data_IF_285820778232
#
_entry.id   IF_285820778232
#
_cell.length_a   1.000
_cell.length_b   1.000
_cell.length_c   1.000
_cell.angle_alpha   90.00
_cell.angle_beta   90.00
_cell.angle_gamma   90.00
#
_symmetry.space_group_name_H-M   'P 1'
#
loop_
_entity.id
_entity.type
_entity.pdbx_description
1 polymer ?
#
# COMPACT_ATOMS: atom_id res chain seq x y z
N UNK A 1 -52.34 54.58 4.22
CA UNK A 1 -52.85 53.08 4.46
C UNK A 1 -52.41 52.57 3.32
N UNK A 2 -52.13 51.30 3.32
CA UNK A 2 -51.23 50.98 2.13
C UNK A 2 -50.71 49.39 2.63
N UNK A 3 -50.86 48.24 2.35
CA UNK A 3 -50.80 46.97 3.17
C UNK A 3 -48.95 46.88 3.27
N UNK A 4 -48.85 46.01 4.17
CA UNK A 4 -47.49 45.29 4.18
C UNK A 4 -47.72 44.08 3.17
N UNK A 5 -46.35 43.97 2.80
CA UNK A 5 -46.40 42.22 2.23
C UNK A 5 -45.52 41.90 3.56
N UNK A 6 -46.02 41.26 3.30
CA UNK A 6 -45.72 39.80 4.67
C UNK A 6 -44.73 39.01 3.69
N UNK A 7 -43.52 39.11 4.26
CA UNK A 7 -42.31 38.39 3.37
C UNK A 7 -42.87 36.69 4.41
N UNK A 8 -43.34 35.60 3.47
CA UNK A 8 -43.52 34.79 3.92
C UNK A 8 -42.14 33.63 3.80
N UNK A 9 -41.79 33.82 4.76
CA UNK A 9 -40.29 32.81 5.65
C UNK A 9 -40.66 31.70 4.84
N UNK A 10 -40.36 31.84 3.88
CA UNK A 10 -39.89 30.27 3.02
C UNK A 10 -38.80 29.70 3.85
N UNK A 11 -39.56 28.72 5.07
CA UNK A 11 -38.40 27.68 5.79
C UNK A 11 -38.02 26.63 4.81
N UNK A 12 -36.86 26.95 4.42
CA UNK A 12 -36.17 25.94 3.18
C UNK A 12 -35.35 24.95 4.92
N UNK A 13 -36.65 23.74 4.50
CA UNK A 13 -36.17 22.62 5.21
C UNK A 13 -35.20 21.64 4.37
N UNK A 14 -33.99 22.21 4.63
CA UNK A 14 -32.35 21.31 4.26
C UNK A 14 -33.14 19.67 4.83
N UNK A 15 -32.60 18.80 3.89
CA UNK A 15 -33.11 17.22 3.98
C UNK A 15 -32.15 17.40 5.28
N UNK A 16 -32.55 17.01 6.67
CA UNK A 16 -31.15 16.58 7.54
C UNK A 16 -30.82 15.12 7.02
N UNK A 17 -30.10 15.18 6.10
CA UNK A 17 -28.65 13.88 5.51
C UNK A 17 -27.98 13.48 6.61
N UNK A 18 -27.77 12.39 6.48
CA UNK A 18 -27.04 12.02 7.66
C UNK A 18 -25.78 12.09 6.82
N UNK A 19 -25.04 12.29 7.59
CA UNK A 19 -23.17 12.32 7.48
C UNK A 19 -22.98 11.16 6.48
N UNK A 20 -23.21 9.88 7.29
CA UNK A 20 -23.20 8.63 6.14
C UNK A 20 -23.43 8.57 4.63
N UNK A 21 -24.91 9.15 4.65
CA UNK A 21 -25.94 9.24 3.22
C UNK A 21 -24.89 10.05 2.35
N UNK A 22 -24.48 11.29 3.22
CA UNK A 22 -23.65 11.95 1.63
C UNK A 22 -22.34 11.31 1.54
N UNK A 23 -21.10 10.79 2.64
CA UNK A 23 -20.34 10.44 2.78
C UNK A 23 -20.33 9.03 1.09
N UNK A 24 -21.79 8.07 1.73
CA UNK A 24 -21.64 7.62 0.52
C UNK A 24 -22.17 7.97 -1.16
N UNK A 25 -22.59 8.71 -0.80
CA UNK A 25 -22.83 9.52 -2.22
C UNK A 25 -21.71 10.39 -2.87
N UNK A 26 -20.88 11.05 -2.19
CA UNK A 26 -19.76 11.27 -2.81
C UNK A 26 -18.71 9.86 -3.25
N UNK A 27 -18.39 8.80 -2.40
CA UNK A 27 -17.55 7.69 -2.49
C UNK A 27 -18.23 7.07 -3.93
N UNK A 28 -19.71 6.81 -3.98
CA UNK A 28 -20.00 6.11 -5.64
C UNK A 28 -19.82 7.46 -6.68
N UNK A 29 -20.06 8.99 -6.62
CA UNK A 29 -19.64 9.24 -7.53
C UNK A 29 -18.42 9.44 -7.85
N UNK A 30 -17.19 9.21 -7.30
CA UNK A 30 -15.86 9.03 -8.09
C UNK A 30 -15.45 8.12 -8.37
N UNK A 31 -15.78 7.70 -9.84
CA UNK A 31 -15.17 6.58 -10.21
C UNK A 31 -13.62 5.94 -10.06
N UNK A 32 -12.69 6.99 -9.24
CA UNK A 32 -11.04 6.84 -9.26
C UNK A 32 -11.09 6.42 -7.92
N UNK A 33 -12.00 6.92 -6.80
CA UNK A 33 -11.99 6.42 -5.46
C UNK A 33 -12.53 4.77 -5.17
N UNK A 34 -13.55 4.52 -5.97
CA UNK A 34 -14.40 3.33 -5.91
C UNK A 34 -13.21 2.26 -7.06
N UNK A 35 -12.17 2.62 -7.97
CA UNK A 35 -11.18 1.68 -8.54
C UNK A 35 -10.52 1.69 -7.47
N UNK A 36 -9.69 2.46 -6.65
CA UNK A 36 -8.86 2.20 -5.88
C UNK A 36 -9.02 1.05 -4.04
N UNK A 37 -10.53 1.25 -4.24
CA UNK A 37 -11.24 0.92 -3.22
C UNK A 37 -11.12 -0.91 -3.17
N UNK A 38 -11.29 -0.76 -5.00
CA UNK A 38 -11.96 -2.25 -5.21
C UNK A 38 -10.41 -2.90 -5.63
N UNK A 39 -9.54 -2.25 -6.08
CA UNK A 39 -8.04 -2.84 -6.33
C UNK A 39 -7.60 -3.12 -4.94
N UNK A 40 -7.54 -2.18 -3.70
CA UNK A 40 -7.42 -2.65 -2.52
C UNK A 40 -7.84 -3.74 -1.70
N UNK A 41 -9.38 -4.10 -2.53
CA UNK A 41 -10.02 -5.00 -1.75
C UNK A 41 -9.54 -6.35 -2.05
N UNK A 42 -9.58 -6.09 -3.57
CA UNK A 42 -8.50 -7.04 -4.16
C UNK A 42 -7.54 -7.93 -3.83
N UNK A 43 -6.70 -6.52 -3.51
CA UNK A 43 -4.65 -6.94 -2.64
C UNK A 43 -5.18 -7.47 -1.51
N UNK A 44 -6.63 -6.92 -0.52
CA UNK A 44 -6.46 -7.81 0.82
C UNK A 44 -7.01 -9.65 0.64
N UNK A 45 -8.16 -9.42 -0.11
CA UNK A 45 -8.99 -10.52 -0.72
C UNK A 45 -7.37 -11.69 -1.08
N UNK A 46 -6.92 -11.54 -2.19
CA UNK A 46 -5.60 -12.28 -2.77
C UNK A 46 -4.89 -12.50 -1.47
N UNK A 47 -4.20 -11.30 -1.04
CA UNK A 47 -3.14 -11.62 0.29
C UNK A 47 -3.71 -12.65 1.18
N UNK A 48 -5.04 -12.75 2.12
CA UNK A 48 -5.63 -13.29 2.84
C UNK A 48 -6.16 -14.61 2.33
N UNK A 49 -6.20 -14.94 1.30
CA UNK A 49 -6.43 -15.68 0.32
C UNK A 49 -5.19 -16.72 0.19
N UNK A 50 -3.91 -16.31 0.08
CA UNK A 50 -2.56 -16.48 -0.32
C UNK A 50 -2.66 -18.44 0.68
N UNK A 51 -2.74 -18.26 1.58
CA UNK A 51 -2.55 -20.44 1.62
C UNK A 51 -3.47 -20.98 1.05
N UNK A 52 -4.77 -20.75 0.55
CA UNK A 52 -5.83 -21.28 -0.04
C UNK A 52 -5.14 -21.66 -1.16
N UNK A 53 -4.76 -20.19 -2.18
CA UNK A 53 -3.87 -19.89 -3.41
C UNK A 53 -3.07 -21.01 -3.36
N UNK A 54 -1.58 -20.86 -2.29
CA UNK A 54 -0.97 -21.63 -2.81
C UNK A 54 -1.06 -22.84 -2.65
N UNK A 55 -1.94 -23.23 -2.13
CA UNK A 55 -2.23 -25.35 -2.20
C UNK A 55 -3.30 -25.55 -3.03
N UNK A 56 -4.28 -24.96 -3.28
CA UNK A 56 -5.14 -25.37 -4.25
C UNK A 56 -5.31 -25.07 -5.67
N UNK A 57 -4.87 -23.72 -5.63
CA UNK A 57 -4.41 -23.50 -7.48
C UNK A 57 -3.50 -23.25 -7.90
N UNK A 58 -2.64 -23.12 -6.67
CA UNK A 58 -0.84 -22.73 -7.54
C UNK A 58 -0.31 -24.31 -7.14
N UNK A 59 -0.32 -25.15 -6.58
CA UNK A 59 0.10 -26.35 -5.83
C UNK A 59 1.51 -26.56 -5.33
N UNK A 60 1.88 -25.24 -4.75
CA UNK A 60 3.64 -25.18 -4.50
C UNK A 60 3.29 -24.35 -3.15
N UNK A 61 4.25 -25.09 -2.43
CA UNK A 61 4.68 -24.12 -1.06
C UNK A 61 5.69 -22.71 -1.58
N UNK A 62 5.75 -22.03 -0.19
CA UNK A 62 6.27 -20.59 -0.67
C UNK A 62 7.65 -21.13 0.18
N UNK A 63 7.84 -21.84 0.19
CA UNK A 63 9.51 -22.01 1.73
C UNK A 63 9.87 -23.23 0.44
N UNK A 64 9.46 -24.43 0.00
CA UNK A 64 9.58 -25.69 -1.07
C UNK A 64 11.38 -25.26 -2.13
N UNK A 65 12.01 -25.27 -1.04
CA UNK A 65 13.33 -24.93 -2.46
C UNK A 65 14.06 -26.62 -2.73
N UNK A 66 14.28 -26.31 -4.83
CA UNK A 66 14.51 -27.09 -5.93
C UNK A 66 15.57 -26.58 -6.71
N UNK A 67 16.90 -26.99 -6.06
CA UNK A 67 17.96 -26.25 -6.80
C UNK A 67 17.90 -27.09 -8.18
N UNK A 68 17.51 -27.92 -8.87
CA UNK A 68 17.30 -28.20 -10.15
C UNK A 68 16.87 -27.00 -11.01
N UNK A 69 16.01 -26.17 -10.39
CA UNK A 69 15.11 -25.24 -11.13
C UNK A 69 15.18 -24.15 -10.73
N UNK A 70 16.65 -23.92 -10.56
CA UNK A 70 17.18 -22.51 -10.31
C UNK A 70 17.10 -21.01 -11.47
N UNK A 71 16.23 -20.03 -11.58
CA UNK A 71 16.02 -18.66 -12.11
C UNK A 71 15.45 -19.70 -13.40
N UNK A 72 14.90 -20.57 -13.46
CA UNK A 72 13.90 -21.14 -14.72
C UNK A 72 12.70 -20.03 -15.03
N UNK A 73 12.33 -19.50 -16.28
CA UNK A 73 12.14 -18.94 -17.03
C UNK A 73 10.29 -19.01 -16.69
N UNK A 74 9.62 -18.63 -16.94
CA UNK A 74 7.87 -18.84 -16.32
C UNK A 74 7.77 -19.74 -17.32
N UNK A 75 7.19 -20.83 -16.81
CA UNK A 75 6.76 -21.85 -17.92
C UNK A 75 6.14 -22.24 -19.15
N UNK A 76 5.15 -21.42 -19.07
CA UNK A 76 4.58 -21.16 -20.06
C UNK A 76 5.53 -20.90 -21.32
N UNK A 77 6.12 -19.68 -20.85
CA UNK A 77 6.82 -18.75 -21.58
C UNK A 77 8.52 -20.07 -21.94
N UNK A 78 8.81 -20.80 -21.56
CA UNK A 78 9.88 -21.72 -21.33
C UNK A 78 10.65 -21.99 -23.14
N UNK A 79 9.34 -22.03 -24.02
CA UNK A 79 10.07 -22.50 -25.71
C UNK A 79 10.11 -21.18 -25.78
N UNK A 80 9.49 -19.75 -25.78
CA UNK A 80 9.46 -18.91 -26.32
C UNK A 80 10.96 -18.37 -25.52
N UNK A 81 11.31 -18.48 -24.51
CA UNK A 81 12.30 -17.53 -23.92
C UNK A 81 13.71 -17.78 -25.15
N UNK A 82 14.46 -18.89 -25.18
CA UNK A 82 15.40 -18.10 -26.26
C UNK A 82 15.52 -17.59 -27.57
N UNK A 83 14.35 -17.24 -28.17
CA UNK A 83 13.59 -16.79 -29.13
C UNK A 83 13.40 -14.86 -28.43
N UNK A 84 13.32 -15.16 -27.81
CA UNK A 84 12.85 -13.60 -27.21
C UNK A 84 14.62 -13.00 -26.98
N UNK A 85 15.14 -13.78 -26.12
CA UNK A 85 17.03 -13.80 -26.16
C UNK A 85 17.76 -13.34 -27.30
N UNK A 86 17.40 -13.90 -28.50
CA UNK A 86 17.61 -13.35 -29.71
C UNK A 86 16.87 -12.30 -30.28
N UNK A 87 16.19 -12.13 -30.27
CA UNK A 87 15.37 -10.98 -30.33
C UNK A 87 15.83 -9.70 -29.74
N UNK A 88 16.21 -9.74 -28.08
CA UNK A 88 16.91 -9.19 -27.27
C UNK A 88 18.18 -8.49 -28.16
N UNK A 89 19.46 -9.43 -28.54
CA UNK A 89 20.69 -9.80 -29.03
C UNK A 89 20.11 -8.98 -30.38
N UNK A 90 18.99 -8.90 -31.06
CA UNK A 90 18.83 -8.04 -32.21
C UNK A 90 19.24 -6.62 -31.95
N UNK A 91 18.67 -6.17 -31.03
CA UNK A 91 18.43 -4.73 -30.67
C UNK A 91 19.58 -4.30 -30.28
N UNK A 92 19.86 -5.06 -29.44
CA UNK A 92 21.54 -4.48 -28.81
C UNK A 92 22.80 -4.61 -29.80
N UNK A 93 23.14 -5.27 -30.69
CA UNK A 93 23.75 -5.61 -31.63
C UNK A 93 23.78 -5.11 -33.39
N UNK A 94 22.90 -4.44 -33.35
CA UNK A 94 22.00 -3.90 -34.22
C UNK A 94 21.30 -2.48 -34.01
N UNK A 95 22.03 -1.63 -35.08
CA UNK A 95 20.72 -0.24 -34.99
C UNK A 95 19.44 -0.24 -35.28
N UNK A 96 18.42 -1.46 -35.74
CA UNK A 96 17.64 -1.90 -35.51
C UNK A 96 16.69 -3.19 -35.06
N UNK A 97 15.57 -3.08 -34.30
CA UNK A 97 15.14 -5.10 -33.49
C UNK A 97 14.91 -5.48 -34.72
N UNK A 98 14.74 -6.68 -35.06
CA UNK A 98 13.95 -7.51 -35.64
C UNK A 98 13.29 -8.01 -35.02
N UNK A 99 11.80 -7.48 -35.64
CA UNK A 99 10.38 -7.97 -35.02
C UNK A 99 9.84 -8.56 -35.53
N UNK A 100 10.41 -9.14 -36.80
CA UNK A 100 9.80 -10.07 -37.65
C UNK A 100 9.84 -11.77 -36.42
N UNK A 101 10.55 -11.64 -35.53
CA UNK A 101 10.83 -12.58 -34.46
C UNK A 101 9.19 -12.81 -33.68
N UNK A 102 9.08 -11.79 -33.80
CA UNK A 102 7.49 -11.64 -32.45
C UNK A 102 6.33 -12.70 -32.98
N UNK A 103 6.58 -13.25 -34.24
CA UNK A 103 5.21 -13.90 -34.70
C UNK A 103 5.62 -15.39 -33.96
N UNK A 104 7.13 -15.76 -34.36
CA UNK A 104 6.91 -17.19 -33.63
C UNK A 104 7.58 -17.35 -31.49
N UNK A 105 7.77 -15.58 -31.27
CA UNK A 105 7.73 -15.75 -30.23
C UNK A 105 6.25 -15.64 -29.12
N UNK A 106 5.43 -14.77 -29.87
CA UNK A 106 3.95 -14.89 -29.28
C UNK A 106 3.75 -16.13 -29.42
N UNK A 107 3.25 -17.20 -30.74
CA UNK A 107 2.81 -18.62 -31.18
C UNK A 107 3.48 -19.56 -29.87
N UNK A 108 4.70 -19.72 -29.90
CA UNK A 108 5.36 -20.73 -29.23
C UNK A 108 5.21 -20.03 -27.39
N UNK A 109 4.69 -18.78 -27.41
CA UNK A 109 3.95 -18.58 -25.56
C UNK A 109 2.88 -18.85 -25.31
N UNK A 110 2.11 -18.67 -26.68
CA UNK A 110 0.66 -19.41 -26.53
C UNK A 110 0.27 -20.74 -26.54
N UNK A 111 1.07 -21.50 -27.00
CA UNK A 111 1.11 -22.82 -27.26
C UNK A 111 1.82 -23.09 -25.39
N UNK A 112 3.08 -22.65 -24.69
CA UNK A 112 3.01 -22.98 -23.25
C UNK A 112 2.20 -22.52 -22.67
N UNK A 113 1.01 -21.27 -22.87
CA UNK A 113 0.33 -20.97 -21.93
C UNK A 113 -1.20 -21.87 -22.32
N UNK A 114 -1.49 -22.61 -22.68
CA UNK A 114 -2.24 -24.17 -22.98
C UNK A 114 -1.63 -25.04 -22.27
N UNK A 115 -0.48 -25.54 -22.31
CA UNK A 115 0.35 -26.37 -21.55
C UNK A 115 -0.05 -26.07 -19.87
N UNK A 116 0.08 -24.97 -19.58
CA UNK A 116 0.03 -24.44 -18.44
C UNK A 116 -1.28 -24.29 -17.57
N UNK A 117 -2.10 -23.77 -18.49
CA UNK A 117 -3.86 -24.13 -17.74
C UNK A 117 -4.06 -25.49 -17.88
N UNK A 118 -3.79 -26.60 -18.22
CA UNK A 118 -3.88 -27.87 -18.17
C UNK A 118 -3.29 -28.86 -17.91
N UNK A 119 -1.97 -28.16 -17.20
CA UNK A 119 -0.97 -28.83 -16.08
C UNK A 119 -1.90 -29.00 -14.80
N UNK A 120 -0.95 -30.15 -14.05
CA UNK A 120 -1.84 -30.37 -12.84
C UNK A 120 -1.04 -29.94 -11.85
N UNK A 121 -1.83 -29.37 -10.61
CA UNK A 121 -1.38 -28.75 -9.36
C UNK A 121 0.23 -28.73 -9.00
N UNK A 122 0.64 -27.97 -9.19
CA UNK A 122 2.38 -27.89 -8.77
C UNK A 122 3.46 -28.07 -10.18
N UNK A 123 2.58 -28.37 -11.30
CA UNK A 123 3.41 -28.56 -12.54
C UNK A 123 3.86 -27.55 -13.81
N UNK A 124 3.39 -26.08 -13.16
CA UNK A 124 3.73 -24.42 -14.07
C UNK A 124 3.94 -23.13 -13.08
N UNK A 125 5.21 -23.15 -13.21
CA UNK A 125 5.43 -21.71 -12.84
C UNK A 125 5.60 -20.36 -13.20
N UNK A 126 3.69 -20.01 -13.19
CA UNK A 126 3.61 -18.75 -13.54
C UNK A 126 4.76 -17.67 -14.13
N UNK A 127 5.40 -17.55 -13.08
CA UNK A 127 6.51 -16.01 -12.92
C UNK A 127 7.95 -17.10 -13.31
N UNK A 128 8.08 -18.08 -13.34
CA UNK A 128 9.15 -19.00 -13.07
C UNK A 128 9.41 -18.69 -11.41
N UNK A 129 10.96 -19.65 -11.27
CA UNK A 129 11.51 -19.71 -10.12
C UNK A 129 12.56 -18.62 -9.86
N UNK A 130 13.11 -18.26 -8.28
CA UNK A 130 14.11 -17.49 -8.34
C UNK A 130 15.50 -18.30 -7.78
N UNK A 131 16.68 -17.98 -7.18
CA UNK A 131 17.64 -18.19 -7.43
C UNK A 131 17.80 -19.79 -6.25
N UNK A 132 16.63 -19.89 -5.14
CA UNK A 132 16.91 -21.41 -4.52
C UNK A 132 15.77 -22.20 -5.39
N UNK A 133 15.32 -21.79 -6.56
CA UNK A 133 14.29 -22.71 -7.05
C UNK A 133 12.85 -22.76 -6.68
N UNK A 134 12.51 -21.71 -5.90
CA UNK A 134 10.89 -21.51 -5.35
C UNK A 134 10.54 -20.83 -6.46
N UNK A 135 8.99 -21.33 -6.39
CA UNK A 135 7.79 -20.77 -7.56
C UNK A 135 7.69 -18.53 -6.69
N UNK A 136 8.37 -18.06 -7.74
CA UNK A 136 7.92 -16.72 -7.78
C UNK A 136 6.55 -16.15 -7.32
N UNK A 137 5.56 -16.59 -8.13
CA UNK A 137 4.36 -16.23 -7.96
C UNK A 137 3.93 -16.61 -6.47
N UNK A 138 3.58 -18.10 -6.05
CA UNK A 138 3.80 -18.47 -5.05
C UNK A 138 4.09 -17.23 -3.93
N UNK A 139 5.40 -16.85 -3.97
CA UNK A 139 6.02 -16.30 -3.32
C UNK A 139 5.86 -14.63 -3.32
N UNK A 140 5.11 -14.21 -4.00
CA UNK A 140 4.70 -12.72 -4.46
C UNK A 140 2.94 -12.72 -3.89
N UNK A 141 1.96 -13.71 -3.32
CA UNK A 141 0.80 -14.10 -2.85
C UNK A 141 0.95 -13.90 -1.52
N UNK A 142 2.12 -14.68 -1.07
CA UNK A 142 2.24 -14.71 0.25
C UNK A 142 3.00 -13.55 0.95
N UNK A 143 3.83 -12.71 -0.33
CA UNK A 143 4.53 -11.38 0.19
C UNK A 143 3.62 -10.60 0.45
N UNK A 144 2.48 -10.63 -0.42
CA UNK A 144 1.12 -9.43 -0.14
C UNK A 144 0.64 -9.70 1.45
N UNK A 145 0.52 -10.79 2.22
CA UNK A 145 -0.33 -11.39 3.33
C UNK A 145 1.09 -10.46 4.50
N UNK A 146 2.04 -11.04 4.10
CA UNK A 146 3.32 -9.92 5.08
C UNK A 146 3.30 -8.30 4.98
N UNK A 147 3.53 -8.08 3.50
CA UNK A 147 3.37 -6.53 3.23
C UNK A 147 1.80 -5.99 4.05
N UNK A 148 0.79 -6.34 4.49
CA UNK A 148 -0.31 -5.98 5.06
C UNK A 148 0.09 -5.96 6.26
N UNK A 149 0.36 -6.77 6.81
CA UNK A 149 0.82 -7.00 8.18
C UNK A 149 2.17 -6.35 8.67
N UNK A 150 2.48 -5.74 7.86
CA UNK A 150 3.87 -5.08 8.06
C UNK A 150 2.60 -3.37 8.14
N UNK A 151 1.92 -3.03 7.27
CA UNK A 151 1.73 -1.99 6.50
C UNK A 151 0.75 -1.79 7.82
N UNK A 152 -0.29 -2.49 8.85
CA UNK A 152 -1.08 -2.49 9.47
C UNK A 152 -0.34 -1.99 10.94
N UNK A 153 1.24 -2.89 11.01
CA UNK A 153 1.45 -2.25 12.10
C UNK A 153 2.23 -1.12 12.18
N UNK A 154 2.75 -0.10 11.28
CA UNK A 154 3.39 0.69 11.16
C UNK A 154 2.40 1.93 11.12
N UNK A 155 1.44 1.57 10.42
CA UNK A 155 -0.01 2.57 10.54
C UNK A 155 -0.27 2.60 11.98
N UNK A 156 -0.76 1.62 12.77
CA UNK A 156 -1.01 1.48 13.48
C UNK A 156 -0.25 2.17 14.97
N UNK A 157 1.49 2.54 14.89
CA UNK A 157 2.44 2.66 15.80
C UNK A 157 2.52 3.91 15.62
N UNK A 158 2.11 4.62 14.51
CA UNK A 158 3.06 6.02 13.60
C UNK A 158 1.48 6.69 13.91
N UNK A 159 0.64 6.23 13.62
CA UNK A 159 -0.55 6.83 14.60
C UNK A 159 -1.32 7.44 16.04
N UNK A 160 -0.90 5.87 16.50
CA UNK A 160 -1.02 5.98 18.11
C UNK A 160 -0.08 7.42 18.49
N UNK A 161 1.23 7.60 17.75
CA UNK A 161 2.01 8.33 18.75
C UNK A 161 1.93 9.70 17.88
N UNK A 162 1.63 9.74 16.77
CA UNK A 162 1.48 11.15 16.00
C UNK A 162 0.32 11.78 16.08
N UNK A 163 -0.37 10.68 16.36
CA UNK A 163 -1.92 11.47 17.40
C UNK A 163 -1.45 11.83 18.13
N UNK A 164 -1.43 11.55 19.68
CA UNK A 164 -1.00 11.73 20.81
C UNK A 164 0.19 13.14 20.93
N UNK A 165 0.94 12.99 20.29
CA UNK A 165 1.77 13.77 20.41
C UNK A 165 1.32 15.13 19.63
N UNK A 166 0.70 15.39 18.39
CA UNK A 166 0.39 16.07 18.14
C UNK A 166 -1.05 16.65 18.81
N UNK A 167 -1.73 16.01 19.20
CA UNK A 167 -3.01 16.71 20.79
C UNK A 167 -2.17 17.04 21.84
N UNK A 168 -0.96 16.85 21.95
CA UNK A 168 -0.72 17.30 23.31
C UNK A 168 0.01 18.78 22.75
N UNK A 169 0.60 18.26 22.11
CA UNK A 169 2.00 20.24 21.38
C UNK A 169 0.39 20.93 20.40
N UNK A 170 -0.31 20.67 20.01
CA UNK A 170 -1.06 21.12 19.79
C UNK A 170 -2.55 21.71 20.54
N UNK A 171 -2.32 21.16 21.71
CA UNK A 171 -3.54 21.65 23.02
C UNK A 171 -2.63 22.36 24.11
N UNK A 172 -1.17 22.36 23.86
CA UNK A 172 -0.46 22.83 24.52
C UNK A 172 0.41 24.11 23.80
N UNK A 173 -0.25 25.02 23.39
CA UNK A 173 0.72 25.70 22.01
C UNK A 173 0.91 26.28 22.62
N UNK A 174 2.55 27.27 22.28
CA UNK A 174 3.58 28.38 22.75
C UNK A 174 3.82 27.65 23.98
N UNK A 175 3.81 27.08 24.61
CA UNK A 175 4.39 26.38 25.78
C UNK A 175 5.64 25.73 25.32
N UNK A 176 6.23 25.53 26.94
CA UNK A 176 7.40 24.80 26.94
C UNK A 176 7.16 23.34 26.39
N UNK A 177 5.77 23.00 26.74
CA UNK A 177 5.51 21.24 25.81
C UNK A 177 5.51 21.23 24.72
N UNK A 178 4.91 22.11 24.17
CA UNK A 178 5.18 22.28 22.54
C UNK A 178 6.49 22.59 22.07
N UNK A 179 7.36 23.40 22.60
CA UNK A 179 8.72 23.55 22.31
C UNK A 179 9.84 22.11 22.52
N UNK A 180 9.57 21.26 23.51
CA UNK A 180 10.12 20.18 23.72
C UNK A 180 9.76 19.07 22.47
N UNK A 181 8.52 18.99 22.26
CA UNK A 181 8.02 17.50 21.64
C UNK A 181 8.42 18.28 20.35
N UNK A 182 8.51 19.49 19.64
CA UNK A 182 9.78 20.10 18.55
C UNK A 182 10.44 20.17 18.36
N UNK A 183 11.40 20.13 19.59
CA UNK A 183 12.95 19.80 19.78
C UNK A 183 13.44 18.17 19.81
N UNK A 184 12.45 17.34 20.20
CA UNK A 184 12.54 16.14 19.82
C UNK A 184 12.33 15.60 18.64
N UNK A 185 11.13 16.04 17.71
CA UNK A 185 10.53 15.66 16.33
C UNK A 185 11.72 16.89 15.70
N UNK A 186 12.17 17.23 15.55
CA UNK A 186 13.58 18.08 14.92
C UNK A 186 14.81 16.91 15.16
N UNK A 187 15.16 17.25 16.25
CA UNK A 187 16.51 16.05 16.27
C UNK A 187 16.17 15.31 16.07
N UNK A 188 15.32 13.99 15.85
CA UNK A 188 15.14 12.70 15.22
C UNK A 188 15.05 13.12 13.76
N UNK A 189 14.55 13.80 13.58
CA UNK A 189 13.83 13.96 11.86
C UNK A 189 15.80 14.56 11.46
N UNK A 190 16.79 15.27 11.88
CA UNK A 190 17.72 14.92 11.62
C UNK A 190 18.87 14.35 11.11
N UNK A 191 18.36 12.70 11.63
CA UNK A 191 18.75 11.61 11.23
C UNK A 191 18.16 10.90 9.92
N UNK A 192 18.73 11.07 9.26
CA UNK A 192 18.05 9.74 7.71
C UNK A 192 17.49 8.89 8.32
N UNK A 193 16.10 8.43 8.26
CA UNK A 193 15.71 7.02 8.77
C UNK A 193 15.89 6.23 8.38
N UNK A 194 16.65 5.75 7.09
CA UNK A 194 17.24 4.69 6.57
C UNK A 194 18.72 3.78 7.19
N UNK A 195 19.15 4.47 7.40
CA UNK A 195 20.49 4.78 8.17
C UNK A 195 20.31 4.00 9.05
N UNK A 196 19.73 5.38 10.54
CA UNK A 196 18.96 4.50 11.56
C UNK A 196 18.10 2.89 11.64
N UNK A 197 17.62 3.12 10.55
CA UNK A 197 17.27 1.67 10.64
C UNK A 197 17.70 0.36 10.24
N UNK A 198 19.15 0.97 9.30
CA UNK A 198 19.92 -0.05 8.88
C UNK A 198 20.81 -0.34 10.54
N UNK A 199 21.23 0.54 11.21
CA UNK A 199 22.06 0.23 12.89
C UNK A 199 21.14 -0.09 13.13
N UNK A 200 19.98 -0.19 13.36
CA UNK A 200 18.87 -0.68 14.47
C UNK A 200 18.77 -2.06 13.89
N UNK A 201 18.70 -2.52 13.11
CA UNK A 201 18.19 -3.84 12.72
C UNK A 201 19.77 -4.93 12.36
N UNK A 202 20.90 -4.15 12.21
CA UNK A 202 21.99 -4.55 12.82
C UNK A 202 22.29 -5.26 14.12
N UNK A 203 21.91 -4.03 15.03
CA UNK A 203 22.05 -4.38 16.32
C UNK A 203 20.41 -5.09 17.26
N UNK A 204 19.92 -5.09 16.46
CA UNK A 204 18.34 -5.88 17.44
C UNK A 204 18.46 -7.11 16.36
N UNK A 205 18.50 -7.53 15.28
CA UNK A 205 18.20 -8.12 14.48
C UNK A 205 16.65 -8.67 14.15
N UNK A 206 15.54 -7.54 14.23
CA UNK A 206 14.52 -7.68 14.21
C UNK A 206 13.79 -8.68 12.99
N UNK A 207 12.73 -9.29 13.27
CA UNK A 207 11.96 -9.91 12.33
C UNK A 207 10.72 -9.09 11.72
N UNK A 208 10.43 -9.28 10.57
CA UNK A 208 9.59 -8.79 9.76
C UNK A 208 8.53 -7.69 10.64
N UNK A 209 7.75 -8.34 11.50
CA UNK A 209 7.20 -7.20 12.59
C UNK A 209 8.17 -6.42 13.37
N UNK A 210 9.04 -6.62 13.74
CA UNK A 210 10.08 -5.90 14.57
C UNK A 210 10.51 -4.39 13.81
N UNK A 211 10.79 -4.80 12.20
CA UNK A 211 11.02 -3.49 11.26
C UNK A 211 10.17 -3.09 11.66
N UNK A 212 8.42 -3.45 11.20
CA UNK A 212 7.42 -2.46 11.04
C UNK A 212 7.38 -1.88 12.69
N UNK A 213 7.52 -2.25 13.73
CA UNK A 213 7.33 -1.35 14.62
C UNK A 213 8.14 -0.43 14.64
N UNK A 214 9.50 -0.46 14.30
CA UNK A 214 10.36 0.48 14.14
C UNK A 214 10.57 1.45 13.09
N UNK A 215 9.82 1.21 12.18
CA UNK A 215 9.23 1.91 11.14
C UNK A 215 8.55 3.24 11.33
N UNK A 216 7.60 2.58 12.35
CA UNK A 216 6.66 3.08 13.14
C UNK A 216 7.14 4.14 14.36
N UNK A 217 7.38 3.84 14.94
CA UNK A 217 7.96 4.21 15.95
C UNK A 217 8.72 5.55 15.44
N UNK A 218 9.58 5.34 14.68
CA UNK A 218 10.44 7.00 13.74
C UNK A 218 9.40 7.48 13.00
N UNK A 219 8.56 6.82 12.23
CA UNK A 219 7.65 7.85 11.05
C UNK A 219 6.13 8.54 11.81
N UNK A 220 6.06 8.73 13.29
CA UNK A 220 5.16 9.66 13.32
C UNK A 220 5.18 11.16 13.43
N UNK A 221 6.41 11.24 13.32
CA UNK A 221 7.11 12.67 13.37
C UNK A 221 6.38 13.36 12.29
N UNK A 222 5.78 13.15 11.43
CA UNK A 222 5.30 13.82 10.68
C UNK A 222 3.82 14.39 10.28
N UNK A 223 2.93 12.65 11.13
CA UNK A 223 1.39 13.04 11.28
C UNK A 223 1.69 13.31 12.74
N UNK A 224 2.34 14.13 14.03
CA UNK A 224 2.32 14.73 14.88
C UNK A 224 2.44 16.10 14.26
N UNK A 225 2.94 16.55 13.40
CA UNK A 225 2.67 17.74 12.68
C UNK A 225 1.76 17.90 12.09
N UNK A 226 1.20 17.24 11.13
CA UNK A 226 -0.06 17.37 10.75
C UNK A 226 -1.02 17.53 12.11
N UNK A 227 -1.30 16.64 13.01
CA UNK A 227 -2.26 16.86 13.89
C UNK A 227 -2.33 18.51 14.85
N UNK A 228 -1.11 18.96 14.98
CA UNK A 228 -0.75 19.49 15.98
C UNK A 228 -1.39 21.21 14.75
N UNK A 229 -1.00 21.07 13.34
CA UNK A 229 -1.89 21.88 12.57
C UNK A 229 -3.18 21.83 12.58
N UNK A 230 -4.04 20.42 12.73
CA UNK A 230 -5.43 20.69 12.44
C UNK A 230 -5.74 21.07 14.18
N UNK A 231 -4.99 21.34 15.18
CA UNK A 231 -6.00 21.42 16.33
C UNK A 231 -5.51 23.37 16.91
N UNK A 232 -4.38 23.57 16.00
CA UNK A 232 -4.92 25.25 16.05
C UNK A 232 -5.61 25.92 14.72
N UNK A 233 -6.20 25.22 13.56
CA UNK A 233 -6.90 25.47 13.25
C UNK A 233 -8.99 25.35 13.94
N UNK A 234 -8.67 24.64 14.40
CA UNK A 234 -9.61 23.87 15.08
C UNK A 234 -10.03 24.81 16.58
N UNK A 235 -9.14 25.34 16.89
CA UNK A 235 -9.06 26.36 18.31
C UNK A 235 -9.39 27.82 17.96
N UNK A 236 -9.43 28.35 16.47
CA UNK A 236 -10.04 29.30 16.31
C UNK A 236 -11.53 29.32 15.77
N UNK A 237 -11.74 28.01 15.94
CA UNK A 237 -13.07 28.06 15.31
C UNK A 237 -14.13 28.60 16.71
N UNK A 238 -15.57 29.35 16.05
CA UNK A 238 -16.41 30.05 16.86
C UNK A 238 -16.49 29.31 17.73
N UNK A 239 -17.14 28.11 17.64
CA UNK A 239 -17.95 26.92 18.51
C UNK A 239 -17.09 26.64 19.29
N UNK A 240 -15.62 27.13 19.62
CA UNK A 240 -14.52 26.56 20.63
C UNK A 240 -14.61 27.66 21.12
N UNK A 241 -14.48 28.87 20.82
CA UNK A 241 -14.68 30.42 21.99
C UNK A 241 -15.71 30.28 22.39
N UNK A 242 -16.83 30.43 21.57
CA UNK A 242 -18.76 30.08 22.36
C UNK A 242 -18.43 29.33 23.49
N UNK A 243 -17.43 27.78 23.78
CA UNK A 243 -17.41 27.11 24.47
C UNK A 243 -16.72 27.41 25.97
N UNK A 244 -16.10 28.33 25.84
CA UNK A 244 -15.06 28.88 26.50
C UNK A 244 -15.76 30.21 26.86
N UNK A 245 -16.40 30.74 26.62
CA UNK A 245 -17.48 32.32 26.92
C UNK A 245 -18.38 31.62 28.32
N UNK A 246 -18.68 30.69 28.11
CA UNK A 246 -19.71 29.82 28.79
C UNK A 246 -19.01 29.05 30.34
#
# INVERSE_FOLDING_TARGET
MAPQKAEADEKVIRPVQSYWGVVWQRLRSDWITMAALALLLFMVTISLGAPWIGEHVLGFSPTATNLRQRNDPPTWAAAAWPQFQAFTLSCQTSAHCDWSQWGSITSAAVEGLSTCLTAELGGCHWMGTDDAGRDVLTRGVYGGRISLRIGLWVAGVSMTLGVLMGLISGYYATTFIDDIVNAIIMTLGSIPLLFLLIILSRIFQPGPEGLAILIGLFGWMGLSRLIRGQIFSVRERDYVIASRAI
#
